data_IF_046013593391
#
_entry.id   IF_046013593391
#
_cell.length_a   1.000
_cell.length_b   1.000
_cell.length_c   1.000
_cell.angle_alpha   90.00
_cell.angle_beta   90.00
_cell.angle_gamma   90.00
#
_symmetry.space_group_name_H-M   'P 1'
#
loop_
_entity.id
_entity.type
_entity.pdbx_description
1 polymer ?
#
# COMPACT_ATOMS: atom_id res chain seq x y z
N UNK A 1 -39.06 -2.54 -16.53
CA UNK A 1 -38.02 -2.53 -16.34
C UNK A 1 -37.92 -1.15 -15.20
N UNK A 2 -38.51 0.20 -15.24
CA UNK A 2 -38.28 1.04 -14.33
C UNK A 2 -39.56 1.01 -12.97
N UNK A 3 -40.61 -0.24 -13.20
CA UNK A 3 -41.89 -0.55 -12.33
C UNK A 3 -40.79 -1.20 -11.06
N UNK A 4 -39.95 -2.36 -11.59
CA UNK A 4 -39.27 -2.93 -10.77
C UNK A 4 -37.99 -2.50 -9.63
N UNK A 5 -37.60 -1.22 -10.43
CA UNK A 5 -36.41 -0.36 -9.55
C UNK A 5 -37.36 0.58 -8.45
N UNK A 6 -38.65 1.22 -8.73
CA UNK A 6 -39.39 1.78 -8.09
C UNK A 6 -39.74 1.28 -6.46
N UNK A 7 -40.00 -0.28 -6.60
CA UNK A 7 -40.70 -1.28 -5.76
C UNK A 7 -39.58 -1.44 -4.68
N UNK A 8 -38.24 -1.19 -4.78
CA UNK A 8 -37.20 -1.24 -3.56
C UNK A 8 -36.85 0.30 -3.02
N UNK A 9 -37.29 1.73 -3.52
CA UNK A 9 -37.07 2.53 -3.19
C UNK A 9 -35.16 3.12 -3.51
N UNK A 10 -34.43 3.52 -2.47
CA UNK A 10 -32.87 3.98 -3.04
C UNK A 10 -32.07 2.85 -2.88
N UNK A 11 -30.91 3.16 -3.77
CA UNK A 11 -30.17 2.03 -3.56
C UNK A 11 -28.55 3.09 -3.63
N UNK A 12 -27.70 2.27 -2.35
CA UNK A 12 -26.49 2.32 -1.99
C UNK A 12 -25.11 2.12 -4.14
N UNK A 13 -25.68 1.49 -4.30
CA UNK A 13 -25.09 0.78 -5.72
C UNK A 13 -26.44 1.02 -6.91
N UNK A 14 -25.97 0.97 -8.12
CA UNK A 14 -26.86 1.41 -9.45
C UNK A 14 -25.83 0.77 -10.30
N UNK A 15 -26.46 -0.35 -11.21
CA UNK A 15 -25.82 -0.45 -12.39
C UNK A 15 -26.27 -0.46 -13.81
N UNK A 16 -25.94 0.23 -14.93
CA UNK A 16 -26.19 0.52 -15.81
C UNK A 16 -25.58 0.11 -16.76
N UNK A 17 -26.26 -1.49 -17.02
CA UNK A 17 -25.80 -2.18 -18.36
C UNK A 17 -27.03 -2.69 -18.89
N UNK A 18 -27.13 -2.46 -20.12
CA UNK A 18 -28.32 -2.60 -21.16
C UNK A 18 -28.49 -2.47 -22.59
N UNK A 19 -29.48 -3.08 -23.42
CA UNK A 19 -29.51 -2.77 -25.10
C UNK A 19 -29.24 -0.95 -25.17
N UNK A 20 -28.82 -1.00 -26.16
CA UNK A 20 -28.34 0.89 -27.13
C UNK A 20 -29.96 0.75 -27.25
N UNK A 21 -31.09 -0.07 -27.59
CA UNK A 21 -32.43 0.70 -28.45
C UNK A 21 -33.20 1.48 -27.74
N UNK A 22 -33.79 2.21 -28.37
CA UNK A 22 -35.08 2.91 -28.01
C UNK A 22 -34.37 3.86 -26.49
N UNK A 23 -33.13 4.34 -26.73
CA UNK A 23 -32.23 5.11 -25.59
C UNK A 23 -32.20 4.40 -23.79
N UNK A 24 -32.06 3.05 -23.90
CA UNK A 24 -32.93 2.76 -22.83
C UNK A 24 -31.61 2.63 -21.63
N UNK A 25 -30.58 2.88 -21.85
CA UNK A 25 -29.39 3.72 -20.91
C UNK A 25 -29.26 4.65 -20.78
N UNK A 26 -29.93 5.78 -20.88
CA UNK A 26 -30.54 7.06 -21.19
C UNK A 26 -31.71 6.96 -20.05
N UNK A 27 -32.42 6.43 -20.15
CA UNK A 27 -33.85 6.36 -19.65
C UNK A 27 -33.60 5.37 -18.52
N UNK A 28 -32.29 4.45 -18.09
CA UNK A 28 -31.82 3.86 -16.92
C UNK A 28 -31.51 5.14 -15.87
N UNK A 29 -30.24 6.15 -16.72
CA UNK A 29 -29.81 7.10 -16.09
C UNK A 29 -30.50 8.11 -15.51
N UNK A 30 -31.24 8.87 -15.96
CA UNK A 30 -32.08 9.46 -15.60
C UNK A 30 -33.15 8.83 -14.27
N UNK A 31 -33.37 7.50 -14.66
CA UNK A 31 -33.81 6.67 -13.81
C UNK A 31 -33.35 6.50 -12.55
N UNK A 32 -32.05 6.38 -12.29
CA UNK A 32 -31.03 5.83 -11.31
C UNK A 32 -30.94 7.38 -10.52
N UNK A 33 -30.36 8.17 -11.04
CA UNK A 33 -30.28 9.95 -10.37
C UNK A 33 -31.75 9.93 -9.30
N UNK A 34 -32.95 9.30 -9.44
CA UNK A 34 -33.99 9.64 -8.62
C UNK A 34 -33.97 8.75 -7.69
N UNK A 35 -33.14 7.49 -7.56
CA UNK A 35 -33.14 6.18 -6.89
C UNK A 35 -32.18 5.51 -6.64
N UNK A 36 -30.87 7.23 -6.52
CA UNK A 36 -29.48 6.96 -6.22
C UNK A 36 -29.85 7.61 -4.79
N UNK A 37 -29.05 6.99 -3.89
CA UNK A 37 -29.35 7.23 -2.21
C UNK A 37 -28.22 8.07 -2.09
N UNK A 38 -28.02 9.24 -1.32
CA UNK A 38 -27.28 9.78 -0.58
C UNK A 38 -25.70 9.16 -0.49
N UNK A 39 -24.88 9.49 -1.04
CA UNK A 39 -23.62 8.57 -0.74
C UNK A 39 -23.42 7.77 -1.77
N UNK A 40 -23.89 7.24 -2.59
CA UNK A 40 -24.23 5.71 -3.57
C UNK A 40 -23.55 5.81 -4.79
N UNK A 41 -23.27 4.85 -5.58
CA UNK A 41 -22.66 5.10 -6.78
C UNK A 41 -23.63 4.91 -7.81
N UNK A 42 -23.36 5.37 -9.63
CA UNK A 42 -24.08 4.51 -10.52
C UNK A 42 -22.55 4.38 -11.36
N UNK A 43 -22.78 3.36 -11.51
CA UNK A 43 -21.79 2.21 -12.62
C UNK A 43 -22.61 2.26 -13.78
N UNK A 44 -22.12 3.03 -15.35
CA UNK A 44 -22.50 3.18 -16.25
C UNK A 44 -21.35 2.44 -17.48
N UNK A 45 -21.98 1.03 -17.66
CA UNK A 45 -20.82 0.13 -18.66
C UNK A 45 -20.82 0.67 -20.28
N UNK A 46 -19.74 0.47 -20.95
CA UNK A 46 -19.54 0.96 -22.25
C UNK A 46 -20.00 2.44 -22.34
N UNK A 47 -19.80 3.12 -21.31
CA UNK A 47 -19.90 5.00 -21.60
C UNK A 47 -19.50 5.16 -22.56
N UNK A 48 -17.95 5.32 -23.24
CA UNK A 48 -17.68 5.44 -24.15
C UNK A 48 -18.48 5.85 -25.46
N UNK A 49 -19.22 4.69 -25.66
CA UNK A 49 -20.56 4.55 -26.39
C UNK A 49 -21.48 6.06 -25.72
N UNK A 50 -21.75 6.64 -24.97
CA UNK A 50 -22.96 6.94 -24.27
C UNK A 50 -22.92 8.72 -23.90
N UNK A 51 -22.11 9.15 -24.17
CA UNK A 51 -21.74 11.15 -24.47
C UNK A 51 -23.28 11.77 -23.50
N UNK A 52 -24.41 11.57 -24.15
CA UNK A 52 -25.20 12.26 -23.13
C UNK A 52 -25.81 11.35 -21.85
N UNK A 53 -26.06 10.24 -21.96
CA UNK A 53 -26.28 9.19 -20.01
C UNK A 53 -25.02 10.16 -19.43
N UNK A 54 -23.95 10.19 -19.62
CA UNK A 54 -22.81 10.58 -19.08
C UNK A 54 -22.56 12.21 -18.59
N UNK A 55 -23.18 12.99 -19.69
CA UNK A 55 -23.73 14.21 -19.52
C UNK A 55 -24.81 14.57 -18.29
N UNK A 56 -25.55 13.64 -18.54
CA UNK A 56 -26.80 13.36 -17.58
C UNK A 56 -26.35 13.30 -16.04
N UNK A 57 -25.70 12.48 -16.20
CA UNK A 57 -25.12 11.83 -14.85
C UNK A 57 -23.91 12.73 -13.96
N UNK A 58 -23.14 13.68 -15.03
CA UNK A 58 -22.14 14.75 -14.42
C UNK A 58 -23.17 16.05 -14.01
N UNK A 59 -24.04 16.32 -14.44
CA UNK A 59 -25.00 17.68 -14.55
C UNK A 59 -25.27 17.65 -13.59
N UNK A 60 -26.01 16.32 -12.80
CA UNK A 60 -26.34 16.18 -11.61
C UNK A 60 -25.59 15.96 -10.15
N UNK A 61 -24.25 16.39 -10.76
CA UNK A 61 -23.29 16.86 -9.35
C UNK A 61 -22.64 15.88 -8.73
N UNK A 62 -22.32 14.11 -9.52
CA UNK A 62 -21.99 13.10 -9.37
C UNK A 62 -20.45 13.52 -10.27
N UNK A 63 -19.67 12.71 -9.23
CA UNK A 63 -18.20 12.62 -9.71
C UNK A 63 -18.36 11.59 -10.45
N UNK A 64 -17.32 11.60 -11.94
CA UNK A 64 -17.17 10.99 -12.68
C UNK A 64 -15.68 10.24 -13.07
N UNK A 65 -15.52 9.55 -12.52
CA UNK A 65 -14.05 8.61 -12.99
C UNK A 65 -14.22 7.04 -14.09
N UNK A 66 -13.63 7.75 -15.31
CA UNK A 66 -13.17 6.29 -16.64
C UNK A 66 -12.33 5.64 -16.31
N UNK A 67 -13.05 4.21 -16.63
CA UNK A 67 -11.97 2.85 -16.47
C UNK A 67 -12.22 2.32 -17.44
N UNK A 68 -10.91 2.84 -18.24
CA UNK A 68 -10.80 2.43 -19.76
C UNK A 68 -9.76 1.41 -19.73
N UNK A 69 -10.65 0.31 -20.57
CA UNK A 69 -9.55 -0.82 -20.38
C UNK A 69 -9.88 -1.99 -21.48
N UNK A 70 -9.25 -3.34 -21.89
CA UNK A 70 -9.55 -4.03 -23.00
C UNK A 70 -11.26 -4.84 -22.39
N UNK A 71 -12.22 -4.26 -23.43
CA UNK A 71 -13.59 -5.07 -22.43
C UNK A 71 -12.97 -7.00 -22.98
N UNK A 72 -13.99 -7.55 -21.65
CA UNK A 72 -13.54 -9.17 -21.81
C UNK A 72 -14.08 -9.52 -23.21
N UNK A 73 -13.29 -10.67 -23.71
CA UNK A 73 -13.55 -11.13 -25.18
C UNK A 73 -13.74 -10.37 -26.17
N UNK A 74 -13.06 -9.52 -26.04
CA UNK A 74 -13.20 -8.23 -27.26
C UNK A 74 -11.49 -8.42 -27.77
N UNK A 75 -11.18 -7.58 -28.76
CA UNK A 75 -10.07 -7.07 -28.81
C UNK A 75 -9.68 -5.44 -29.35
N UNK A 76 -10.60 -4.87 -28.72
CA UNK A 76 -10.69 -3.69 -28.53
C UNK A 76 -11.02 -3.00 -26.44
N UNK A 77 -10.83 -1.91 -26.87
CA UNK A 77 -10.89 -0.88 -25.40
C UNK A 77 -12.30 -0.60 -25.15
N UNK A 78 -12.52 -0.81 -23.78
CA UNK A 78 -14.09 0.09 -23.91
C UNK A 78 -14.10 0.61 -22.55
N UNK A 79 -14.77 2.04 -21.92
CA UNK A 79 -14.50 2.54 -20.70
C UNK A 79 -16.25 2.21 -19.73
N UNK A 80 -15.49 1.85 -18.80
CA UNK A 80 -17.10 1.80 -17.75
C UNK A 80 -16.41 2.95 -16.45
N UNK A 81 -17.65 3.96 -16.92
CA UNK A 81 -17.60 5.34 -15.82
C UNK A 81 -18.06 4.80 -14.62
N UNK A 82 -17.64 5.37 -13.33
CA UNK A 82 -18.08 5.77 -12.20
C UNK A 82 -18.59 6.69 -12.14
N UNK A 83 -19.50 7.05 -11.36
CA UNK A 83 -20.57 8.49 -10.86
C UNK A 83 -20.70 8.16 -9.33
N UNK A 84 -19.96 8.72 -8.58
CA UNK A 84 -19.96 8.93 -6.90
C UNK A 84 -20.76 10.25 -6.89
N UNK A 85 -21.46 9.49 -5.96
CA UNK A 85 -22.26 10.65 -4.85
C UNK A 85 -21.02 11.52 -3.90
N UNK A 86 -21.41 12.92 -3.94
CA UNK A 86 -20.11 13.96 -3.52
C UNK A 86 -19.71 13.24 -1.75
N UNK A 87 -20.72 13.09 -0.93
CA UNK A 87 -20.69 11.87 0.59
C UNK A 87 -19.88 10.64 0.02
N UNK A 88 -19.54 9.79 -1.05
CA UNK A 88 -19.00 8.39 -1.17
C UNK A 88 -18.42 8.16 -0.15
N UNK A 89 -18.78 7.17 1.04
CA UNK A 89 -18.09 6.94 1.68
C UNK A 89 -18.11 5.25 2.38
N UNK A 90 -18.37 4.20 1.57
CA UNK A 90 -18.80 3.17 1.73
C UNK A 90 -17.23 2.48 1.90
N UNK A 91 -17.26 1.97 3.51
CA UNK A 91 -16.02 0.94 3.92
C UNK A 91 -15.75 -0.22 2.78
N UNK A 92 -14.47 -0.82 3.53
CA UNK A 92 -13.93 -1.79 2.88
C UNK A 92 -14.62 -3.22 3.66
N UNK A 93 -15.24 -3.92 2.76
CA UNK A 93 -15.51 -5.22 3.29
C UNK A 93 -14.45 -5.88 4.42
N UNK A 94 -12.75 -5.83 3.70
CA UNK A 94 -11.96 -6.21 5.04
C UNK A 94 -11.04 -5.07 5.07
N UNK A 95 -10.18 -5.54 5.93
CA UNK A 95 -9.19 -4.16 6.31
C UNK A 95 -7.99 -4.13 5.45
N UNK A 96 -8.16 -4.81 4.13
CA UNK A 96 -7.34 -4.56 3.38
C UNK A 96 -7.64 -4.11 1.84
N UNK A 97 -7.36 -3.11 1.24
CA UNK A 97 -7.38 -2.86 -0.08
C UNK A 97 -6.40 -2.21 -0.61
N UNK A 98 -5.62 -2.35 -1.52
CA UNK A 98 -6.30 -3.23 -2.60
C UNK A 98 -6.05 -4.63 -2.78
N UNK A 99 -6.89 -5.77 -3.01
CA UNK A 99 -7.01 -6.84 -3.38
C UNK A 99 -6.28 -7.21 -4.69
N UNK A 100 -5.40 -8.28 -4.86
CA UNK A 100 -4.94 -8.68 -5.86
C UNK A 100 -6.35 -9.69 -6.44
N UNK A 101 -6.52 -9.23 -8.31
CA UNK A 101 -7.34 -9.98 -8.66
C UNK A 101 -6.70 -11.06 -9.26
N UNK A 102 -8.18 -12.07 -9.63
CA UNK A 102 -7.69 -13.27 -9.63
C UNK A 102 -6.50 -13.37 -11.31
N UNK A 103 -5.28 -13.97 -10.62
CA UNK A 103 -4.19 -14.30 -11.64
C UNK A 103 -3.19 -13.09 -11.73
N UNK A 104 -3.43 -12.02 -10.73
CA UNK A 104 -2.70 -10.98 -10.50
C UNK A 104 -1.38 -11.94 -9.97
N UNK A 105 -0.24 -11.02 -10.41
CA UNK A 105 1.36 -11.71 -9.44
C UNK A 105 1.23 -11.14 -8.12
N UNK A 106 1.45 -11.94 -7.19
CA UNK A 106 1.48 -11.61 -5.59
C UNK A 106 2.98 -11.06 -5.28
N UNK A 107 3.23 -9.58 -5.43
CA UNK A 107 4.03 -8.87 -5.17
C UNK A 107 3.25 -7.61 -3.87
N UNK A 108 3.72 -8.21 -2.67
CA UNK A 108 3.24 -7.25 -1.19
C UNK A 108 4.35 -6.75 -1.24
N UNK A 109 4.88 -5.45 -1.44
CA UNK A 109 6.36 -5.18 -1.67
C UNK A 109 5.86 -3.97 0.47
N UNK A 110 4.53 -3.51 0.27
CA UNK A 110 3.88 -2.84 1.80
C UNK A 110 3.14 -4.30 2.50
N UNK A 111 4.13 -4.57 3.95
CA UNK A 111 3.51 -5.99 4.59
C UNK A 111 2.52 -4.41 5.42
N UNK A 112 1.41 -4.63 6.03
CA UNK A 112 0.97 -4.23 6.84
C UNK A 112 1.78 -4.48 8.51
N UNK A 113 2.38 -3.35 9.07
CA UNK A 113 2.97 -3.51 10.22
C UNK A 113 2.31 -4.17 11.38
N UNK A 114 2.83 -5.48 11.13
CA UNK A 114 2.51 -6.98 12.21
C UNK A 114 2.48 -5.92 13.99
N UNK A 115 1.54 -5.80 14.46
CA UNK A 115 1.60 -5.09 15.86
C UNK A 115 2.19 -6.41 16.89
N UNK A 116 3.48 -5.94 16.80
CA UNK A 116 4.15 -6.72 17.97
C UNK A 116 4.28 -6.08 18.93
N UNK A 117 3.85 -6.62 20.60
CA UNK A 117 4.33 -5.73 21.60
C UNK A 117 5.38 -6.38 21.91
N UNK A 118 6.36 -4.49 22.79
CA UNK A 118 7.75 -4.40 22.85
C UNK A 118 7.69 -3.58 22.37
N UNK A 119 9.32 -2.58 22.56
CA UNK A 119 9.95 -1.48 22.04
C UNK A 119 9.54 -0.93 20.81
N UNK A 120 9.14 0.06 20.40
CA UNK A 120 9.00 0.93 19.33
C UNK A 120 10.89 2.16 19.15
N UNK A 121 11.76 1.88 18.19
CA UNK A 121 12.88 2.70 17.74
C UNK A 121 12.44 3.37 16.52
N UNK A 122 12.58 4.45 16.70
CA UNK A 122 12.51 5.72 14.78
C UNK A 122 13.30 5.64 14.78
N UNK A 123 13.70 5.95 13.31
CA UNK A 123 14.99 6.90 12.92
C UNK A 123 14.74 6.71 11.54
N UNK A 124 14.87 8.26 11.24
CA UNK A 124 14.81 8.61 9.34
C UNK A 124 12.88 8.51 9.43
N UNK A 125 12.19 8.66 10.50
CA UNK A 125 10.86 8.63 10.39
C UNK A 125 10.49 7.22 10.09
N UNK A 126 11.00 5.84 10.58
CA UNK A 126 11.36 4.19 10.11
C UNK A 126 11.02 4.04 11.31
N UNK A 127 10.00 3.13 11.34
CA UNK A 127 9.57 2.29 12.67
C UNK A 127 10.24 0.98 12.75
N UNK A 128 11.21 0.78 13.86
CA UNK A 128 11.69 -0.48 13.85
C UNK A 128 10.89 -0.95 15.48
N UNK A 129 10.49 -2.59 15.31
CA UNK A 129 9.36 -2.89 16.50
C UNK A 129 9.80 -4.36 16.47
N UNK A 130 9.57 -4.96 18.06
CA UNK A 130 9.79 -6.23 18.30
C UNK A 130 10.97 -6.61 19.19
N UNK A 131 11.71 -5.15 19.04
CA UNK A 131 13.18 -5.59 19.48
C UNK A 131 13.56 -6.10 20.66
N UNK A 132 14.68 -6.96 20.32
CA UNK A 132 15.02 -7.88 21.26
C UNK A 132 16.62 -6.77 22.18
N UNK A 133 17.18 -6.52 20.79
CA UNK A 133 18.73 -6.09 21.07
C UNK A 133 18.43 -4.91 20.62
N UNK A 134 19.19 -3.42 21.84
CA UNK A 134 19.49 -2.05 21.80
C UNK A 134 20.62 -2.00 22.26
N UNK A 135 21.87 -1.86 21.33
CA UNK A 135 23.04 -1.68 21.66
C UNK A 135 23.91 0.00 20.92
N UNK A 136 24.29 0.78 21.51
CA UNK A 136 24.77 1.93 21.19
C UNK A 136 26.04 1.62 21.11
N UNK A 137 26.86 2.47 20.25
CA UNK A 137 28.30 2.01 20.16
C UNK A 137 29.33 3.15 19.39
N UNK A 138 30.10 3.52 19.08
CA UNK A 138 31.00 4.36 18.63
C UNK A 138 32.21 4.10 18.27
N UNK A 139 32.42 5.09 16.95
CA UNK A 139 34.08 4.73 16.42
C UNK A 139 34.67 6.06 16.52
N UNK A 140 35.86 6.14 16.60
CA UNK A 140 36.62 7.22 16.24
C UNK A 140 36.72 7.54 14.29
N UNK A 141 35.75 8.19 14.04
CA UNK A 141 35.77 8.14 12.22
C UNK A 141 37.40 9.82 11.93
N UNK A 142 37.63 9.68 10.47
CA UNK A 142 38.24 10.98 10.30
C UNK A 142 37.85 12.24 10.52
N UNK A 143 36.37 12.22 10.80
CA UNK A 143 35.44 13.70 11.01
C UNK A 143 34.87 13.89 12.39
N UNK A 144 35.86 13.19 13.56
CA UNK A 144 35.51 12.56 14.56
C UNK A 144 34.95 11.86 15.12
N UNK A 145 34.28 11.65 16.69
CA UNK A 145 33.80 10.05 16.91
C UNK A 145 32.17 10.55 17.02
N UNK A 146 32.23 9.06 15.84
CA UNK A 146 30.40 8.64 15.45
C UNK A 146 29.59 7.93 16.42
N UNK A 147 28.46 8.24 16.85
CA UNK A 147 27.64 7.18 17.26
C UNK A 147 26.90 6.07 16.54
N UNK A 148 26.29 5.24 16.74
CA UNK A 148 25.74 4.11 16.23
C UNK A 148 24.98 3.19 17.24
N UNK A 149 23.84 2.58 16.76
CA UNK A 149 22.44 1.95 16.93
C UNK A 149 22.59 0.96 16.29
N UNK A 150 22.36 -0.38 17.52
CA UNK A 150 22.63 -1.58 16.58
C UNK A 150 21.50 -2.47 17.38
N UNK A 151 20.54 -2.59 16.33
CA UNK A 151 19.07 -3.60 16.83
C UNK A 151 18.54 -4.71 16.45
N UNK A 152 18.46 -5.16 17.42
CA UNK A 152 17.57 -6.42 16.29
C UNK A 152 15.59 -6.41 16.53
N UNK A 153 15.56 -6.40 15.55
CA UNK A 153 14.25 -6.07 15.22
C UNK A 153 13.73 -7.25 14.82
N UNK A 154 12.16 -7.41 14.43
CA UNK A 154 11.24 -8.28 13.79
C UNK A 154 11.13 -7.61 12.30
N UNK A 155 11.36 -8.04 11.16
CA UNK A 155 10.82 -7.23 9.94
C UNK A 155 9.78 -7.54 9.67
N UNK A 156 9.11 -6.99 8.53
CA UNK A 156 7.42 -6.53 8.13
C UNK A 156 7.28 -7.95 7.28
N UNK A 157 8.23 -8.71 7.16
CA UNK A 157 8.18 -10.23 6.73
C UNK A 157 7.93 -11.09 8.03
N UNK A 158 7.79 -10.86 8.90
CA UNK A 158 7.91 -11.56 10.12
C UNK A 158 8.97 -12.25 10.59
N UNK A 159 10.12 -11.58 9.74
CA UNK A 159 11.52 -11.89 9.83
C UNK A 159 12.46 -11.23 10.48
N UNK A 160 13.40 -11.69 11.86
CA UNK A 160 14.64 -11.25 13.07
C UNK A 160 15.07 -10.76 11.83
N UNK A 161 16.09 -9.63 12.12
CA UNK A 161 17.09 -8.97 11.21
C UNK A 161 17.70 -8.03 12.52
N UNK A 162 19.03 -7.70 12.17
CA UNK A 162 19.82 -6.58 12.13
C UNK A 162 20.10 -5.34 11.50
N UNK A 163 19.30 -4.28 12.13
CA UNK A 163 19.73 -2.86 11.54
C UNK A 163 20.98 -1.88 12.47
N UNK A 164 21.55 -1.24 11.42
CA UNK A 164 22.37 -0.19 12.30
C UNK A 164 22.01 1.03 11.88
N UNK A 165 22.03 1.89 12.58
CA UNK A 165 21.33 3.20 12.80
C UNK A 165 22.52 4.45 12.95
N UNK A 166 22.34 5.37 12.53
CA UNK A 166 23.69 6.67 12.60
C UNK A 166 22.61 7.43 13.24
N UNK A 167 23.04 7.44 14.36
CA UNK A 167 22.57 8.33 15.34
C UNK A 167 22.48 9.89 15.60
N UNK A 168 24.04 10.33 14.96
CA UNK A 168 24.56 11.73 14.63
C UNK A 168 23.86 11.93 13.59
N UNK A 169 23.48 11.44 12.47
CA UNK A 169 23.22 12.02 10.85
C UNK A 169 21.46 11.68 10.91
N UNK A 170 20.95 10.67 12.25
CA UNK A 170 19.15 10.51 12.36
C UNK A 170 19.17 9.85 11.21
N UNK A 171 19.41 8.79 10.71
CA UNK A 171 19.29 7.60 9.66
C UNK A 171 19.60 6.62 9.55
N UNK A 172 18.94 5.46 8.77
CA UNK A 172 19.05 4.28 8.84
C UNK A 172 20.07 3.64 7.69
N UNK A 173 21.39 3.22 8.30
CA UNK A 173 22.96 2.73 7.51
C UNK A 173 22.80 1.66 6.80
N UNK A 174 21.94 0.56 7.72
CA UNK A 174 21.44 -0.89 7.04
C UNK A 174 20.31 -1.78 7.98
N UNK A 175 20.04 -1.83 6.84
CA UNK A 175 18.54 -2.85 7.17
C UNK A 175 18.71 -4.31 6.94
N UNK A 176 17.70 -5.18 7.62
CA UNK A 176 17.70 -6.54 6.91
C UNK A 176 18.95 -7.36 7.09
N UNK A 177 19.53 -7.17 7.71
CA UNK A 177 20.99 -7.73 8.00
C UNK A 177 21.22 -9.22 8.36
N UNK A 178 21.72 -10.47 8.28
CA UNK A 178 21.29 -11.34 8.56
C UNK A 178 22.63 -12.39 8.53
N UNK A 179 23.13 -12.81 9.46
CA UNK A 179 24.60 -13.80 9.17
C UNK A 179 24.55 -14.68 8.53
N UNK A 180 25.31 -15.24 8.33
CA UNK A 180 25.03 -16.05 7.07
C UNK A 180 25.43 -17.47 7.97
N UNK A 181 23.63 -17.92 8.07
CA UNK A 181 23.72 -19.35 9.16
C UNK A 181 22.38 -19.53 8.69
N UNK A 182 22.44 -21.23 8.54
CA UNK A 182 20.98 -21.55 8.13
C UNK A 182 19.92 -21.56 9.16
N UNK A 183 20.11 -21.61 10.31
CA UNK A 183 19.52 -20.82 11.44
C UNK A 183 20.00 -20.43 12.43
N UNK A 184 19.00 -18.87 11.84
CA UNK A 184 19.28 -18.16 12.72
C UNK A 184 18.45 -17.90 14.25
N UNK A 185 19.08 -17.96 15.60
CA UNK A 185 18.34 -17.69 16.82
C UNK A 185 18.39 -16.32 17.13
N UNK A 186 17.61 -15.70 18.03
CA UNK A 186 17.75 -14.18 18.51
C UNK A 186 19.29 -14.17 18.96
N UNK A 187 19.92 -15.08 19.95
CA UNK A 187 21.62 -15.22 20.07
C UNK A 187 22.60 -15.03 19.27
N UNK A 188 22.05 -15.82 18.10
CA UNK A 188 23.28 -15.29 16.55
C UNK A 188 22.83 -13.97 16.45
N UNK A 189 21.81 -13.12 16.62
CA UNK A 189 21.82 -11.83 16.07
C UNK A 189 22.09 -10.85 16.76
N UNK A 190 22.02 -11.33 18.31
CA UNK A 190 22.77 -10.21 19.07
C UNK A 190 24.39 -10.19 19.11
N UNK A 191 25.24 -11.56 18.81
CA UNK A 191 26.25 -11.70 18.94
C UNK A 191 26.71 -10.77 17.23
N UNK A 192 26.16 -10.71 16.60
CA UNK A 192 26.64 -10.39 15.20
C UNK A 192 26.24 -8.87 15.86
N UNK A 193 25.51 -8.49 16.41
CA UNK A 193 25.32 -7.04 16.73
C UNK A 193 26.80 -6.76 17.20
N UNK A 194 27.05 -6.97 18.15
CA UNK A 194 28.09 -7.27 19.56
C UNK A 194 29.33 -7.50 18.49
N UNK A 195 29.37 -8.03 17.31
CA UNK A 195 30.61 -8.19 16.56
C UNK A 195 31.15 -6.83 15.84
N UNK A 196 29.54 -6.55 15.27
CA UNK A 196 30.19 -5.07 14.49
C UNK A 196 30.33 -4.16 15.28
N UNK A 197 29.75 -3.97 16.72
CA UNK A 197 29.76 -3.03 18.24
C UNK A 197 31.30 -2.94 17.89
N UNK A 198 32.15 -4.24 18.20
CA UNK A 198 33.80 -4.27 18.07
C UNK A 198 34.46 -4.42 16.97
N UNK A 199 34.28 -3.74 15.93
CA UNK A 199 34.95 -3.61 14.84
C UNK A 199 35.59 -2.22 14.87
N UNK A 200 37.13 -2.09 14.03
CA UNK A 200 37.86 -0.91 14.09
C UNK A 200 36.93 -0.51 12.79
N UNK A 201 36.85 1.31 13.06
CA UNK A 201 36.11 2.38 11.92
C UNK A 201 36.43 1.49 10.48
N UNK A 202 37.57 1.12 9.87
CA UNK A 202 37.89 0.89 8.59
C UNK A 202 36.79 -0.28 8.46
N UNK A 203 36.85 -1.13 9.27
CA UNK A 203 36.49 -2.37 9.03
C UNK A 203 34.97 -2.54 9.05
N UNK A 204 34.46 -1.83 10.28
CA UNK A 204 32.51 -1.16 9.46
C UNK A 204 32.49 -0.69 8.21
N UNK A 205 33.50 0.57 8.29
CA UNK A 205 32.90 0.97 6.86
C UNK A 205 33.10 0.47 5.68
N UNK A 206 34.11 -0.40 5.55
CA UNK A 206 34.48 -1.57 4.53
C UNK A 206 32.96 -2.37 4.79
N UNK A 207 32.70 -2.83 5.75
CA UNK A 207 30.74 -3.67 6.13
C UNK A 207 30.10 -3.26 5.38
N UNK A 208 29.73 -1.97 5.83
CA UNK A 208 28.50 -1.25 5.35
C UNK A 208 28.52 -1.06 3.92
N UNK A 209 29.79 -0.54 3.81
CA UNK A 209 30.43 0.34 2.27
C UNK A 209 29.94 -1.19 1.09
N UNK A 210 29.71 -2.39 1.42
CA UNK A 210 29.92 -3.38 0.54
C UNK A 210 28.27 -4.23 1.27
N UNK A 211 28.04 -3.84 1.77
CA UNK A 211 26.71 -4.42 2.02
C UNK A 211 25.38 -4.59 1.50
N UNK A 212 24.93 -5.61 0.58
CA UNK A 212 23.87 -5.66 -0.41
C UNK A 212 22.64 -4.89 0.09
N UNK A 213 22.25 -4.51 1.68
CA UNK A 213 20.99 -4.10 2.05
C UNK A 213 21.36 -2.48 2.46
N UNK A 214 22.80 -2.07 2.56
CA UNK A 214 22.98 -0.70 2.84
C UNK A 214 22.02 0.27 1.86
N UNK A 215 21.59 1.57 2.78
CA UNK A 215 21.46 2.40 2.12
C UNK A 215 22.05 3.99 1.64
N UNK A 216 23.22 3.72 2.90
CA UNK A 216 24.19 4.85 2.61
C UNK A 216 25.70 4.62 3.01
N UNK A 217 26.46 5.33 2.22
CA UNK A 217 28.00 5.12 2.73
C UNK A 217 28.55 5.70 4.04
N UNK A 218 29.52 5.21 4.05
CA UNK A 218 30.45 5.80 5.45
C UNK A 218 31.36 6.66 5.41
#
# INVERSE_FOLDING_TARGET
MTEVIRSHGEFDIIVVDGPARGRTRLKCCRAALTALRAGGLVILDNSDWLPESSTVLRDSGLLEVDFTGFAPICDHVQTTSLYFHRTFNVPPLTGRQPMPGPGAKLDLWEHPLVSVPGPLITCDSEPFRGIVDDVTFEFSSPGGRRKFRGVNYLGADGIRCVAILDLDLDRVLLTRHRPPCRRQTEADLSREIARIAAMSWEAFREFIGRHEYRRYVL
#
